data_IF_289847601255
#
_entry.id   IF_289847601255
#
_cell.length_a   1.000
_cell.length_b   1.000
_cell.length_c   1.000
_cell.angle_alpha   90.00
_cell.angle_beta   90.00
_cell.angle_gamma   90.00
#
_symmetry.space_group_name_H-M   'P 1'
#
loop_
_entity.id
_entity.type
_entity.pdbx_description
1 polymer ?
#
# COMPACT_ATOMS: atom_id res chain seq x y z
N UNK A 1 5.15 -0.04 -22.06
CA UNK A 1 4.69 1.24 -21.65
C UNK A 1 3.32 -0.02 -20.39
N UNK A 2 3.12 1.04 -19.29
CA UNK A 2 2.27 0.13 -18.17
C UNK A 2 1.01 -0.32 -18.86
N UNK A 3 0.49 -1.50 -18.61
CA UNK A 3 -0.99 -1.44 -19.07
C UNK A 3 -1.95 -1.71 -17.27
N UNK A 4 -2.63 -1.24 -16.86
CA UNK A 4 -3.10 -1.49 -15.41
C UNK A 4 -4.57 -2.13 -15.75
N UNK A 5 -4.83 -3.08 -14.87
CA UNK A 5 -5.89 -4.16 -14.52
C UNK A 5 -6.74 -3.94 -13.45
N UNK A 6 -8.17 -2.93 -13.30
CA UNK A 6 -8.75 -2.61 -12.37
C UNK A 6 -9.41 -3.94 -11.51
N UNK A 7 -9.30 -4.01 -10.13
CA UNK A 7 -10.51 -5.07 -9.80
C UNK A 7 -10.90 -4.36 -8.44
N UNK A 8 -11.76 -5.32 -8.16
CA UNK A 8 -12.77 -5.32 -6.74
C UNK A 8 -12.74 -6.35 -5.97
N UNK A 9 -13.05 -5.92 -4.56
CA UNK A 9 -13.05 -7.21 -3.89
C UNK A 9 -13.52 -6.87 -2.57
N UNK A 10 -14.62 -7.63 -2.26
CA UNK A 10 -15.62 -7.26 -1.42
C UNK A 10 -14.79 -7.91 0.09
N UNK A 11 -14.66 -9.19 -0.52
CA UNK A 11 -13.93 -10.25 0.70
C UNK A 11 -12.42 -9.11 1.04
N UNK A 12 -11.34 -8.99 0.05
CA UNK A 12 -10.53 -8.25 0.32
C UNK A 12 -10.61 -7.17 1.58
N UNK A 13 -12.05 -6.55 1.17
CA UNK A 13 -12.40 -4.97 1.61
C UNK A 13 -12.24 -5.11 3.61
N UNK A 14 -12.87 -6.99 3.37
CA UNK A 14 -13.26 -6.99 5.04
C UNK A 14 -11.62 -7.34 5.41
N UNK A 15 -10.49 -7.95 5.03
CA UNK A 15 -9.55 -8.33 5.67
C UNK A 15 -8.86 -7.42 5.32
N UNK A 16 -8.58 -6.42 4.42
CA UNK A 16 -7.44 -5.49 4.77
C UNK A 16 -8.44 -4.32 5.61
N UNK A 17 -9.77 -3.90 6.07
CA UNK A 17 -10.15 -3.20 7.53
C UNK A 17 -9.59 -4.23 8.59
N UNK A 18 -9.94 -5.62 8.76
CA UNK A 18 -9.20 -6.30 9.71
C UNK A 18 -7.35 -6.23 10.09
N UNK A 19 -7.09 -6.62 8.92
CA UNK A 19 -5.68 -6.14 9.10
C UNK A 19 -5.47 -4.84 9.73
N UNK A 20 -5.49 -3.93 9.40
CA UNK A 20 -5.53 -2.51 9.58
C UNK A 20 -5.54 -2.52 10.93
N UNK A 21 -6.78 -2.81 11.75
CA UNK A 21 -7.01 -2.65 13.06
C UNK A 21 -5.58 -3.42 13.70
N UNK A 22 -5.97 -4.84 12.90
CA UNK A 22 -4.68 -6.41 14.12
C UNK A 22 -3.24 -5.39 14.08
N UNK A 23 -2.84 -4.52 12.74
CA UNK A 23 -1.49 -4.22 12.68
C UNK A 23 -1.22 -2.27 13.42
N UNK A 24 -2.31 -1.82 14.06
CA UNK A 24 -2.72 -0.78 14.72
C UNK A 24 -2.54 0.27 13.70
N UNK A 25 -2.72 -0.19 12.50
CA UNK A 25 -2.95 0.79 11.38
C UNK A 25 -3.92 2.14 11.68
N UNK A 26 -3.35 3.56 11.29
CA UNK A 26 -4.37 4.64 11.53
C UNK A 26 -5.76 4.12 11.16
N UNK A 27 -7.11 4.41 11.58
CA UNK A 27 -8.30 4.01 10.65
C UNK A 27 -8.96 5.67 11.19
N UNK A 28 -9.36 5.73 10.23
CA UNK A 28 -10.40 7.14 10.30
C UNK A 28 -12.11 6.74 10.40
N UNK A 29 -12.24 5.73 10.23
CA UNK A 29 -13.87 5.34 11.15
C UNK A 29 -13.62 4.67 12.09
N UNK A 30 -13.70 5.47 13.18
CA UNK A 30 -13.84 4.68 14.26
C UNK A 30 -14.44 3.32 15.07
N UNK A 31 -16.35 3.59 14.18
CA UNK A 31 -17.13 2.08 13.75
C UNK A 31 -16.59 1.20 13.54
N UNK A 32 -15.37 1.23 12.69
CA UNK A 32 -15.19 0.14 12.09
C UNK A 32 -13.88 -0.34 12.97
N UNK A 33 -13.37 0.33 13.70
CA UNK A 33 -12.02 0.08 14.86
C UNK A 33 -12.79 -0.53 15.77
N UNK A 34 -13.93 0.01 16.73
CA UNK A 34 -14.56 -0.47 17.62
C UNK A 34 -15.37 -2.10 17.29
N UNK A 35 -15.68 -2.07 16.06
CA UNK A 35 -16.52 -2.89 15.31
C UNK A 35 -15.43 -4.43 15.33
N UNK A 36 -14.34 -4.13 14.52
CA UNK A 36 -13.37 -5.37 14.64
C UNK A 36 -12.42 -5.41 15.90
N UNK A 37 -12.30 -4.22 16.70
CA UNK A 37 -11.18 -4.96 17.41
C UNK A 37 -11.55 -6.37 18.24
N UNK A 38 -12.24 -6.40 18.73
CA UNK A 38 -12.56 -7.73 19.84
C UNK A 38 -11.91 -8.80 18.88
N UNK A 39 -12.85 -9.21 17.63
CA UNK A 39 -12.22 -10.55 17.27
C UNK A 39 -10.90 -10.41 16.40
N UNK A 40 -10.39 -9.82 16.53
CA UNK A 40 -8.82 -9.06 15.67
C UNK A 40 -8.13 -9.23 17.26
N UNK A 41 -8.51 -9.14 17.95
CA UNK A 41 -7.66 -9.50 19.26
C UNK A 41 -7.63 -11.13 19.91
N UNK A 42 -8.33 -11.45 19.47
CA UNK A 42 -8.60 -13.04 19.78
C UNK A 42 -8.03 -13.62 18.91
N UNK A 43 -7.74 -13.25 17.16
CA UNK A 43 -6.38 -13.76 16.03
C UNK A 43 -5.33 -13.53 16.70
N UNK A 44 -5.40 -12.29 17.38
CA UNK A 44 -4.02 -12.16 17.51
C UNK A 44 -3.38 -12.17 18.52
N UNK A 45 -4.35 -13.00 19.88
CA UNK A 45 -4.21 -13.25 20.75
C UNK A 45 -3.25 -15.00 20.74
N UNK A 46 -4.41 -15.63 19.57
CA UNK A 46 -4.17 -17.32 19.05
C UNK A 46 -2.59 -17.31 18.66
N UNK A 47 -2.23 -16.33 17.46
CA UNK A 47 -0.91 -15.94 16.72
C UNK A 47 -0.07 -15.72 17.49
N UNK A 48 -0.01 -14.88 18.37
CA UNK A 48 1.28 -14.53 19.44
C UNK A 48 1.50 -15.72 19.75
N UNK A 49 0.12 -16.44 20.63
CA UNK A 49 0.78 -17.89 21.41
C UNK A 49 1.71 -18.83 20.78
N UNK A 50 2.00 -18.34 19.87
CA UNK A 50 2.60 -19.75 18.93
C UNK A 50 3.94 -18.99 18.10
N UNK A 51 4.22 -17.72 18.63
CA UNK A 51 5.78 -16.92 18.04
C UNK A 51 5.42 -16.60 16.69
N UNK A 52 4.48 -16.61 15.93
CA UNK A 52 4.01 -15.98 14.53
C UNK A 52 4.31 -15.00 14.18
N UNK A 53 4.96 -14.74 13.26
CA UNK A 53 4.84 -12.71 13.35
C UNK A 53 3.87 -12.13 12.85
N UNK A 54 3.13 -11.60 13.28
CA UNK A 54 1.83 -11.14 13.02
C UNK A 54 1.61 -9.98 11.71
N UNK A 55 2.63 -9.60 11.32
CA UNK A 55 2.85 -8.38 10.67
C UNK A 55 2.65 -9.09 9.07
N UNK A 56 3.47 -10.57 8.54
CA UNK A 56 3.44 -11.54 7.65
C UNK A 56 2.31 -12.37 7.55
N UNK A 57 1.80 -12.29 8.74
CA UNK A 57 0.40 -13.32 9.05
C UNK A 57 -0.82 -12.48 7.79
N UNK A 58 -0.93 -11.54 8.73
CA UNK A 58 -1.85 -10.27 8.27
C UNK A 58 -1.70 -9.66 7.11
N UNK A 59 -0.49 -9.39 6.33
CA UNK A 59 -0.10 -8.87 4.56
C UNK A 59 -0.44 -10.16 3.87
N UNK A 60 -0.13 -11.87 4.35
CA UNK A 60 -0.37 -13.17 3.79
C UNK A 60 -2.08 -12.96 3.53
N UNK A 61 -2.45 -12.91 4.70
CA UNK A 61 -4.09 -13.08 4.77
C UNK A 61 -4.80 -11.95 3.58
N UNK A 62 -4.41 -10.58 4.28
CA UNK A 62 -4.92 -9.57 3.28
C UNK A 62 -4.62 -9.92 1.93
N UNK A 63 -3.05 -10.16 1.25
CA UNK A 63 -3.28 -10.79 -0.11
C UNK A 63 -3.72 -12.04 -0.42
N UNK A 64 -4.57 -13.33 0.15
CA UNK A 64 -5.07 -13.71 -0.39
C UNK A 64 -6.51 -13.80 -0.26
N UNK A 65 -7.22 -12.39 0.17
CA UNK A 65 -8.35 -11.87 0.13
C UNK A 65 -8.65 -11.52 -1.08
N UNK A 66 -7.83 -11.52 -2.52
CA UNK A 66 -8.36 -11.18 -3.34
C UNK A 66 -7.99 -12.26 -4.26
N UNK A 67 -7.57 -13.39 -4.07
CA UNK A 67 -7.90 -14.76 -4.23
C UNK A 67 -9.39 -15.81 -4.50
N UNK A 68 -9.78 -16.14 -5.40
CA UNK A 68 -11.21 -17.05 -5.33
C UNK A 68 -10.52 -18.40 -4.30
N UNK A 69 -10.95 -17.86 -3.34
CA UNK A 69 -10.39 -19.47 -2.38
C UNK A 69 -11.28 -19.36 -0.94
N UNK A 70 -11.57 -20.52 -0.08
CA UNK A 70 -12.45 -20.18 1.41
C UNK A 70 -11.43 -19.57 2.35
N UNK A 71 -12.16 -19.18 3.56
CA UNK A 71 -11.25 -18.62 4.45
C UNK A 71 -10.19 -19.65 5.42
N UNK A 72 -10.77 -20.79 5.25
CA UNK A 72 -9.65 -21.90 6.04
C UNK A 72 -8.53 -22.20 4.46
N UNK A 73 -8.79 -22.10 3.88
CA UNK A 73 -7.15 -22.10 2.38
C UNK A 73 -6.55 -20.78 2.86
N UNK A 74 -7.54 -19.76 3.08
CA UNK A 74 -6.48 -18.80 3.28
C UNK A 74 -5.86 -18.50 4.51
N UNK A 75 -6.49 -18.71 5.27
CA UNK A 75 -5.90 -18.93 7.03
C UNK A 75 -4.88 -19.71 6.45
N UNK A 76 -4.61 -20.98 6.25
CA UNK A 76 -3.34 -22.01 6.01
C UNK A 76 -2.55 -21.35 5.26
N UNK A 77 -2.66 -21.05 3.93
CA UNK A 77 -1.50 -20.36 3.47
C UNK A 77 -1.18 -18.86 3.61
N UNK A 78 -1.84 -17.77 4.80
CA UNK A 78 -1.47 -17.14 5.92
C UNK A 78 -0.53 -17.43 7.01
N UNK A 79 -0.75 -18.35 7.21
CA UNK A 79 0.10 -19.10 8.81
C UNK A 79 1.40 -19.64 8.09
N UNK A 80 1.14 -20.18 7.19
CA UNK A 80 2.47 -20.92 6.32
C UNK A 80 3.26 -19.83 6.03
N UNK A 81 3.08 -18.90 5.55
CA UNK A 81 3.67 -17.85 4.95
C UNK A 81 3.93 -17.36 6.68
N UNK A 82 3.97 -17.12 7.86
CA UNK A 82 4.42 -16.56 8.90
C UNK A 82 4.90 -17.41 9.65
N UNK A 83 5.43 -18.52 8.66
CA UNK A 83 6.19 -19.74 9.64
C UNK A 83 5.53 -20.96 10.69
N UNK A 84 4.36 -21.02 10.42
CA UNK A 84 3.42 -21.84 11.69
C UNK A 84 3.97 -23.75 10.60
N UNK A 85 4.11 -24.18 12.18
CA UNK A 85 4.43 -26.01 11.85
C UNK A 85 3.23 -26.46 11.18
N UNK A 86 3.74 -27.50 9.77
CA UNK A 86 2.47 -28.11 9.42
C UNK A 86 1.63 -28.78 10.21
N UNK A 87 1.94 -29.09 11.98
CA UNK A 87 1.73 -30.01 12.57
C UNK A 87 0.36 -29.14 13.09
N UNK A 88 0.27 -27.70 13.57
CA UNK A 88 -0.41 -26.97 13.95
C UNK A 88 -1.41 -25.99 12.77
N UNK A 89 -0.80 -26.02 11.78
CA UNK A 89 -1.79 -25.41 10.28
C UNK A 89 -3.02 -25.58 10.14
N UNK A 90 -3.60 -26.69 10.31
CA UNK A 90 -5.30 -27.14 9.99
C UNK A 90 -5.99 -27.08 10.98
N UNK A 91 -5.16 -26.86 12.42
CA UNK A 91 -6.36 -26.60 13.91
C UNK A 91 -6.37 -24.89 13.73
N UNK A 92 -5.03 -24.48 13.93
CA UNK A 92 -5.17 -22.95 13.74
C UNK A 92 -5.87 -22.24 13.00
N UNK A 93 -5.67 -22.30 11.38
CA UNK A 93 -6.13 -22.33 10.13
C UNK A 93 -8.08 -22.05 10.59
N UNK A 94 -8.24 -23.48 11.38
CA UNK A 94 -9.88 -23.09 11.20
C UNK A 94 -10.40 -22.45 11.94
N UNK A 95 -9.98 -22.33 13.51
CA UNK A 95 -9.63 -21.09 14.84
C UNK A 95 -9.88 -20.11 14.29
N UNK A 96 -8.71 -19.44 13.35
CA UNK A 96 -8.60 -18.18 12.66
C UNK A 96 -9.73 -17.99 11.79
N UNK A 97 -10.46 -18.98 10.56
CA UNK A 97 -11.15 -18.55 9.51
C UNK A 97 -12.71 -18.59 10.81
N UNK A 98 -13.10 -19.47 11.30
CA UNK A 98 -13.92 -19.10 12.31
C UNK A 98 -14.37 -17.67 13.02
N UNK A 99 -13.58 -16.72 13.47
CA UNK A 99 -12.94 -15.57 13.92
C UNK A 99 -13.14 -14.34 12.37
N UNK A 100 -12.72 -15.03 11.50
CA UNK A 100 -12.65 -14.28 10.07
C UNK A 100 -14.23 -14.48 9.64
N UNK A 101 -15.38 -15.39 10.40
CA UNK A 101 -16.41 -15.11 9.88
C UNK A 101 -17.09 -14.21 10.49
N UNK A 102 -16.75 -14.23 11.85
CA UNK A 102 -17.13 -13.21 12.70
C UNK A 102 -17.25 -11.57 12.20
N UNK A 103 -15.88 -11.25 11.74
CA UNK A 103 -15.45 -9.92 11.45
C UNK A 103 -16.50 -9.67 10.04
N UNK A 104 -16.45 -11.15 9.18
CA UNK A 104 -17.20 -10.48 7.93
C UNK A 104 -18.68 -10.48 8.19
N UNK A 105 -19.21 -11.01 8.78
CA UNK A 105 -20.62 -10.94 9.47
C UNK A 105 -20.83 -9.09 9.65
N UNK A 106 -19.96 -9.31 10.51
CA UNK A 106 -20.30 -7.68 11.47
C UNK A 106 -19.81 -6.30 9.89
N UNK A 107 -18.85 -6.89 9.18
CA UNK A 107 -18.33 -5.85 8.16
C UNK A 107 -19.27 -5.37 7.49
N UNK A 108 -20.43 -6.95 7.21
CA UNK A 108 -21.28 -6.96 6.11
C UNK A 108 -22.84 -6.03 6.32
N UNK A 109 -22.85 -5.91 7.85
CA UNK A 109 -23.68 -5.40 8.71
C UNK A 109 -23.36 -3.96 8.44
N UNK A 110 -22.08 -3.33 8.77
CA UNK A 110 -22.03 -1.64 8.57
C UNK A 110 -21.73 -1.55 7.07
N UNK A 111 -21.69 -2.26 6.38
CA UNK A 111 -21.23 -1.83 4.56
C UNK A 111 -22.51 -3.09 3.95
N UNK A 112 -23.75 -2.48 3.86
CA UNK A 112 -24.29 -3.30 3.28
C UNK A 112 -24.25 -3.08 1.76
N UNK A 113 -24.48 -4.39 1.15
CA UNK A 113 -23.72 -4.33 -0.29
C UNK A 113 -22.54 -3.69 -1.37
N UNK A 114 -21.88 -4.02 -0.10
CA UNK A 114 -20.12 -3.81 -0.99
C UNK A 114 -19.90 -4.14 -2.21
N UNK A 115 -20.45 -5.06 -2.39
CA UNK A 115 -19.92 -5.60 -3.76
C UNK A 115 -20.68 -5.13 -4.72
N UNK A 116 -21.38 -4.58 -4.56
CA UNK A 116 -22.31 -3.56 -5.75
C UNK A 116 -21.92 -2.54 -5.68
N UNK A 117 -21.43 -1.40 -4.15
CA UNK A 117 -21.46 -0.64 -4.26
C UNK A 117 -19.56 -0.09 -4.71
N UNK A 118 -18.83 -0.98 -3.72
CA UNK A 118 -17.79 -0.53 -4.97
C UNK A 118 -16.84 -0.89 -6.10
N UNK A 119 -17.25 -1.26 -7.41
CA UNK A 119 -17.10 -0.52 -8.43
C UNK A 119 -17.55 1.27 -8.45
N UNK A 120 -18.57 1.06 -8.34
CA UNK A 120 -19.14 2.82 -7.96
C UNK A 120 -18.52 3.44 -7.38
N UNK A 121 -17.85 3.19 -6.72
CA UNK A 121 -16.99 3.91 -5.52
C UNK A 121 -15.54 4.21 -6.28
N UNK A 122 -15.10 3.15 -6.66
CA UNK A 122 -13.85 3.37 -7.75
C UNK A 122 -13.64 4.20 -8.93
N UNK A 123 -15.14 4.59 -9.30
CA UNK A 123 -14.97 5.33 -10.52
C UNK A 123 -14.27 6.41 -10.94
N UNK A 124 -13.97 7.33 -9.83
CA UNK A 124 -13.57 8.52 -10.09
C UNK A 124 -12.30 8.60 -10.32
N UNK A 125 -11.75 7.09 -9.36
CA UNK A 125 -10.00 6.91 -9.33
C UNK A 125 -9.28 6.63 -10.90
N UNK A 126 -10.46 5.52 -11.51
CA UNK A 126 -10.56 5.04 -12.72
C UNK A 126 -10.47 6.10 -14.04
N UNK A 127 -11.26 7.06 -13.60
CA UNK A 127 -11.57 8.03 -14.76
C UNK A 127 -9.96 9.50 -14.30
N UNK A 128 -10.02 9.66 -13.15
CA UNK A 128 -8.64 10.24 -13.38
C UNK A 128 -7.38 9.60 -13.75
N UNK A 129 -7.10 8.58 -13.72
CA UNK A 129 -5.90 7.46 -13.58
C UNK A 129 -6.36 7.41 -15.49
N UNK A 130 -7.23 7.07 -16.24
CA UNK A 130 -7.32 7.32 -17.96
C UNK A 130 -7.12 8.55 -18.07
N UNK A 131 -7.20 9.88 -17.78
CA UNK A 131 -6.82 11.04 -18.11
C UNK A 131 -5.56 11.27 -18.18
N UNK A 132 -4.80 10.77 -16.47
CA UNK A 132 -4.01 11.66 -16.74
C UNK A 132 -2.47 10.56 -16.40
N UNK A 133 -2.75 9.30 -15.63
CA UNK A 133 -2.10 8.24 -15.29
C UNK A 133 -0.75 8.13 -15.99
N UNK A 134 -0.92 7.95 -17.13
CA UNK A 134 0.02 7.26 -18.24
C UNK A 134 1.12 8.90 -18.45
N UNK A 135 0.40 9.71 -18.50
CA UNK A 135 1.33 11.40 -18.26
C UNK A 135 2.05 10.79 -16.95
N UNK A 136 1.87 10.38 -15.57
CA UNK A 136 2.40 10.54 -14.41
C UNK A 136 3.31 9.79 -14.85
N UNK A 137 3.45 8.76 -15.45
CA UNK A 137 4.30 7.64 -15.44
C UNK A 137 5.65 8.12 -16.23
N UNK A 138 4.90 8.52 -17.23
CA UNK A 138 6.14 9.11 -18.21
C UNK A 138 7.04 10.36 -17.47
N UNK A 139 6.31 11.60 -16.66
CA UNK A 139 7.41 11.82 -15.93
C UNK A 139 8.09 11.36 -14.90
N UNK A 140 7.24 10.13 -13.80
CA UNK A 140 8.39 9.33 -13.05
C UNK A 140 9.56 8.73 -14.07
N UNK A 141 9.63 8.08 -15.21
CA UNK A 141 10.10 7.26 -15.84
C UNK A 141 11.31 8.34 -16.13
N UNK A 142 11.51 9.30 -16.67
CA UNK A 142 12.21 10.36 -16.89
C UNK A 142 13.48 11.00 -15.79
N UNK A 143 12.59 10.72 -14.31
CA UNK A 143 13.38 11.26 -13.35
C UNK A 143 14.18 9.95 -12.75
N UNK A 144 13.66 9.15 -12.87
CA UNK A 144 14.02 7.26 -12.35
C UNK A 144 14.81 6.63 -13.71
N UNK A 145 14.05 5.92 -14.15
CA UNK A 145 14.74 5.16 -15.31
C UNK A 145 13.02 4.32 -16.06
N UNK A 146 12.96 4.47 -17.48
CA UNK A 146 11.40 4.24 -18.11
C UNK A 146 10.94 2.52 -17.63
N UNK A 147 12.24 1.90 -17.51
CA UNK A 147 12.39 0.30 -17.39
C UNK A 147 12.07 0.09 -15.97
N UNK A 148 12.24 0.79 -14.93
CA UNK A 148 11.97 0.93 -13.97
C UNK A 148 10.36 0.77 -13.26
N UNK A 149 9.70 1.19 -14.38
CA UNK A 149 7.74 0.78 -14.25
C UNK A 149 7.60 -0.44 -14.83
N UNK A 150 6.63 -1.11 -13.89
CA UNK A 150 6.18 -2.23 -14.22
C UNK A 150 5.50 -2.14 -15.50
N UNK A 151 5.85 -3.55 -16.19
CA UNK A 151 4.55 -4.04 -17.62
C UNK A 151 3.59 -4.32 -17.58
N UNK A 152 2.98 -5.06 -16.72
CA UNK A 152 1.38 -4.91 -15.87
C UNK A 152 1.25 -4.46 -14.49
N UNK A 153 -0.26 -4.09 -13.84
CA UNK A 153 -0.46 -3.25 -12.90
C UNK A 153 -1.62 -3.94 -12.85
N UNK A 154 -1.70 -4.72 -11.39
CA UNK A 154 -3.23 -5.18 -11.32
C UNK A 154 -3.30 -3.87 -9.82
N UNK A 155 -4.70 -3.00 -9.81
CA UNK A 155 -5.15 -1.86 -9.19
C UNK A 155 -6.09 -2.85 -8.74
N UNK A 156 -6.11 -3.47 -7.27
CA UNK A 156 -7.16 -3.83 -6.63
C UNK A 156 -7.45 -2.72 -5.66
N UNK A 157 -8.64 -2.39 -5.47
CA UNK A 157 -10.09 -1.53 -4.87
C UNK A 157 -10.64 -1.96 -3.74
N UNK A 158 -10.40 -1.63 -2.50
CA UNK A 158 -10.91 -1.85 -1.33
C UNK A 158 -12.07 -0.87 -0.76
N UNK A 159 -12.86 -1.14 0.09
CA UNK A 159 -13.48 -0.35 1.21
C UNK A 159 -12.48 0.65 1.81
N UNK A 160 -12.74 2.23 1.76
CA UNK A 160 -12.34 2.98 2.34
C UNK A 160 -12.44 2.66 3.99
N UNK A 161 -11.42 2.74 4.57
CA UNK A 161 -11.20 3.24 6.27
C UNK A 161 -10.22 3.28 6.80
N UNK A 162 -9.41 4.30 6.01
CA UNK A 162 -8.52 4.76 6.65
C UNK A 162 -7.81 6.17 6.06
N UNK A 163 -8.50 6.64 4.93
CA UNK A 163 -8.68 7.93 4.39
C UNK A 163 -7.84 8.06 3.26
N UNK A 164 -7.91 6.84 2.50
CA UNK A 164 -6.91 7.20 1.04
C UNK A 164 -5.91 5.59 1.53
N UNK A 165 -5.94 4.91 1.92
CA UNK A 165 -5.02 3.92 2.40
C UNK A 165 -4.23 3.20 1.10
N UNK A 166 -3.43 2.89 1.03
CA UNK A 166 -3.21 1.67 0.21
C UNK A 166 -1.19 0.92 0.25
N UNK A 167 -1.11 -0.28 -0.52
CA UNK A 167 -0.40 -0.93 -0.20
C UNK A 167 0.34 -1.74 -1.70
N UNK A 168 1.36 -2.24 -1.39
CA UNK A 168 2.20 -3.03 -2.92
C UNK A 168 2.29 -4.26 -2.04
N UNK A 169 1.87 -5.27 -3.14
CA UNK A 169 1.54 -6.71 -3.30
C UNK A 169 2.74 -6.84 -4.16
N UNK A 170 4.04 -7.23 -3.83
CA UNK A 170 5.04 -7.53 -4.56
C UNK A 170 4.96 -8.73 -4.87
N UNK A 171 4.23 -9.76 -4.72
CA UNK A 171 4.53 -11.24 -4.73
C UNK A 171 3.39 -11.42 -6.09
N UNK A 172 2.02 -10.56 -5.81
CA UNK A 172 0.95 -10.93 -7.40
C UNK A 172 1.55 -9.97 -8.22
N UNK A 173 2.39 -9.00 -7.57
CA UNK A 173 2.50 -7.64 -9.15
C UNK A 173 0.88 -7.11 -8.65
N UNK A 174 0.82 -6.85 -7.87
CA UNK A 174 -0.36 -6.12 -7.59
C UNK A 174 -0.25 -4.97 -6.43
N UNK A 175 -1.51 -3.31 -6.51
CA UNK A 175 -1.16 -2.16 -5.78
C UNK A 175 -2.85 -2.43 -5.24
N UNK A 176 -2.71 -2.75 -4.03
CA UNK A 176 -4.27 -2.07 -3.14
C UNK A 176 -4.24 -0.67 -2.86
N UNK A 177 -5.34 -0.45 -3.24
CA UNK A 177 -6.01 1.15 -2.93
C UNK A 177 -7.35 1.56 -2.21
N UNK A 178 -7.89 2.17 -1.49
CA UNK A 178 -9.07 2.81 -0.87
C UNK A 178 -9.80 3.48 -2.08
N UNK A 179 -11.02 2.56 -2.64
CA UNK A 179 -11.95 3.60 -3.20
C UNK A 179 -12.38 4.68 -3.06
N UNK A 180 -11.68 5.58 -3.00
CA UNK A 180 -12.04 7.36 -2.37
C UNK A 180 -12.61 8.22 -3.41
N UNK A 181 -13.67 8.51 -2.81
CA UNK A 181 -14.89 9.17 -3.80
C UNK A 181 -14.47 10.80 -4.42
N UNK A 182 -13.59 10.71 -3.71
CA UNK A 182 -13.03 12.53 -3.86
C UNK A 182 -11.40 12.15 -2.90
N UNK A 183 -10.59 13.02 -3.23
CA UNK A 183 -9.32 13.25 -2.69
C UNK A 183 -9.51 13.80 -0.97
N UNK A 184 -8.45 13.51 -0.48
CA UNK A 184 -8.70 13.52 0.98
C UNK A 184 -7.83 14.60 1.17
N UNK A 185 -6.78 14.88 0.60
CA UNK A 185 -6.45 16.13 0.46
C UNK A 185 -6.34 16.81 -1.02
N UNK A 186 -6.69 17.71 -1.51
CA UNK A 186 -6.40 18.65 -2.56
C UNK A 186 -4.93 18.95 -3.38
N UNK A 187 -4.27 18.55 -2.16
CA UNK A 187 -2.80 19.06 -2.66
C UNK A 187 -1.70 17.85 -3.05
N UNK A 188 -2.30 16.82 -2.51
CA UNK A 188 -1.75 15.40 -2.56
C UNK A 188 -3.06 14.47 -3.25
N UNK A 189 -3.27 15.13 -4.31
CA UNK A 189 -4.61 13.71 -5.00
C UNK A 189 -4.26 12.24 -4.95
N UNK A 190 -5.45 11.75 -4.97
CA UNK A 190 -4.89 10.14 -4.69
C UNK A 190 -4.87 9.46 -6.45
N UNK A 191 -4.34 10.53 -7.14
CA UNK A 191 -3.73 9.57 -8.47
C UNK A 191 -2.28 9.69 -8.23
N UNK A 192 -1.93 10.58 -7.46
CA UNK A 192 -0.24 10.73 -6.98
C UNK A 192 -0.12 9.16 -6.30
N UNK A 193 -0.87 8.86 -5.16
CA UNK A 193 -1.11 7.69 -4.09
C UNK A 193 -0.72 6.60 -5.08
N UNK A 194 -1.42 6.43 -6.11
CA UNK A 194 -1.70 5.35 -7.48
C UNK A 194 -0.19 5.18 -7.91
N UNK A 195 0.31 6.10 -8.44
CA UNK A 195 1.01 6.58 -9.69
C UNK A 195 2.67 5.91 -8.38
N UNK A 196 2.84 6.88 -7.22
CA UNK A 196 3.90 6.35 -6.39
C UNK A 196 3.48 4.97 -6.10
N UNK A 197 2.68 4.31 -6.07
CA UNK A 197 2.44 2.74 -5.12
C UNK A 197 3.09 1.97 -6.69
N UNK A 198 2.79 2.43 -8.22
CA UNK A 198 3.01 1.66 -9.05
C UNK A 198 4.51 1.95 -9.35
N UNK A 199 4.84 3.06 -9.28
CA UNK A 199 6.17 2.88 -9.41
C UNK A 199 7.22 2.35 -8.59
N UNK A 200 6.64 2.40 -6.91
CA UNK A 200 7.34 1.35 -6.42
C UNK A 200 7.12 0.00 -6.44
N UNK A 201 6.33 -0.78 -7.08
CA UNK A 201 6.24 -2.02 -7.44
C UNK A 201 6.97 -2.34 -8.36
N UNK A 202 7.53 -1.40 -9.63
CA UNK A 202 8.29 -1.44 -10.42
C UNK A 202 9.63 -1.41 -9.93
N UNK A 203 10.09 -0.56 -9.08
CA UNK A 203 11.10 -0.60 -8.50
C UNK A 203 11.53 -1.83 -7.89
N UNK A 204 10.42 -2.69 -6.83
CA UNK A 204 10.98 -3.90 -5.69
C UNK A 204 11.35 -4.98 -6.87
N UNK A 205 10.33 -5.09 -8.28
CA UNK A 205 10.41 -6.00 -9.19
C UNK A 205 11.90 -5.59 -9.77
N UNK A 206 12.38 -4.35 -10.47
CA UNK A 206 13.52 -4.57 -11.35
C UNK A 206 14.39 -4.63 -10.37
N UNK A 207 15.41 -5.72 -10.78
CA UNK A 207 16.41 -5.94 -9.68
C UNK A 207 17.81 -5.13 -10.08
N UNK A 208 17.44 -3.63 -10.92
CA UNK A 208 18.36 -2.41 -11.64
C UNK A 208 18.55 -1.74 -10.16
N UNK A 209 18.19 -2.02 -9.23
CA UNK A 209 18.79 -1.13 -7.89
C UNK A 209 19.54 -2.10 -7.16
N UNK A 210 20.98 -2.25 -7.33
CA UNK A 210 21.29 -3.29 -6.45
C UNK A 210 22.46 -2.54 -5.53
N UNK A 211 21.80 -1.31 -5.43
CA UNK A 211 22.64 -0.14 -4.83
C UNK A 211 22.69 -0.53 -3.43
N UNK A 212 21.52 -0.34 -3.12
CA UNK A 212 20.60 -0.71 -1.69
C UNK A 212 20.44 -2.08 -1.48
N UNK A 213 20.62 -2.24 -0.37
CA UNK A 213 19.95 -3.36 0.64
C UNK A 213 18.53 -4.15 0.06
N UNK A 214 18.47 -5.19 0.26
CA UNK A 214 17.42 -5.39 -0.44
C UNK A 214 16.33 -5.91 0.81
N UNK A 215 16.98 -5.56 2.03
CA UNK A 215 15.95 -5.29 3.02
C UNK A 215 15.20 -3.67 3.35
N UNK A 216 16.41 -3.05 3.06
CA UNK A 216 15.93 -1.58 3.19
C UNK A 216 15.14 -0.85 1.78
N UNK A 217 15.38 -1.57 0.67
CA UNK A 217 15.08 -1.02 -0.79
C UNK A 217 13.90 -0.84 -0.57
N UNK A 218 12.55 -1.85 -0.12
CA UNK A 218 11.29 -1.00 0.09
C UNK A 218 10.68 0.32 0.56
N UNK A 219 11.57 0.29 1.97
CA UNK A 219 11.34 1.81 2.31
C UNK A 219 12.03 2.70 2.26
N UNK A 220 13.11 2.74 1.66
CA UNK A 220 14.19 3.68 0.60
C UNK A 220 13.71 3.86 -0.55
N UNK A 221 12.78 3.07 -1.39
CA UNK A 221 12.13 3.99 -2.15
C UNK A 221 10.73 4.15 -2.41
N UNK A 222 10.21 3.54 -0.87
CA UNK A 222 9.29 3.93 -0.78
C UNK A 222 9.02 5.71 -0.37
N UNK A 223 10.45 5.97 0.47
CA UNK A 223 10.43 7.54 0.82
C UNK A 223 11.03 8.32 -0.36
N UNK A 224 11.49 8.14 -1.01
CA UNK A 224 12.47 8.66 -2.34
C UNK A 224 11.54 9.02 -3.59
N UNK A 225 10.60 8.07 -3.87
CA UNK A 225 9.65 8.23 -4.75
C UNK A 225 8.54 9.01 -4.45
N UNK A 226 8.71 9.76 -3.49
CA UNK A 226 7.36 11.11 -3.29
C UNK A 226 7.82 12.12 -3.91
N UNK A 227 9.15 13.30 -3.52
CA UNK A 227 9.28 14.35 -4.15
C UNK A 227 9.10 13.50 -5.74
N UNK A 228 9.93 12.97 -6.55
CA UNK A 228 9.46 12.37 -7.68
C UNK A 228 7.77 12.36 -7.94
N UNK A 229 7.22 11.87 -7.45
CA UNK A 229 5.41 12.13 -8.01
C UNK A 229 5.33 13.21 -7.69
N UNK A 230 5.87 13.52 -6.81
CA UNK A 230 4.75 14.99 -6.22
C UNK A 230 5.30 16.12 -7.48
N UNK A 231 6.23 16.04 -7.66
CA UNK A 231 7.26 16.82 -9.25
C UNK A 231 6.67 16.37 -10.20
N UNK A 232 6.27 15.28 -10.87
CA UNK A 232 5.44 14.93 -11.69
C UNK A 232 4.28 15.22 -11.70
N UNK A 233 3.60 15.41 -10.60
CA UNK A 233 1.87 16.31 -10.64
C UNK A 233 2.12 17.75 -10.67
N UNK A 234 3.71 18.06 -10.06
CA UNK A 234 3.38 19.78 -10.65
C UNK A 234 3.17 19.78 -11.81
N UNK A 235 4.20 19.04 -12.82
CA UNK A 235 4.19 19.48 -14.03
C UNK A 235 3.23 18.58 -14.77
N UNK A 236 1.95 18.40 -14.27
CA UNK A 236 0.97 17.61 -14.38
C UNK A 236 -0.29 18.87 -14.33
N UNK A 237 -0.12 19.73 -13.72
CA UNK A 237 -0.79 20.78 -12.79
C UNK A 237 -2.38 19.97 -12.05
N UNK A 238 -1.59 18.83 -11.15
CA UNK A 238 -2.09 18.38 -10.06
C UNK A 238 -1.98 18.60 -9.14
N UNK A 239 -0.91 19.54 -8.66
CA UNK A 239 -0.05 19.84 -7.53
C UNK A 239 -0.12 21.22 -7.41
N UNK A 240 -0.04 21.76 -6.54
CA UNK A 240 -0.13 23.40 -7.09
C UNK A 240 1.55 23.72 -7.72
N UNK A 241 2.47 24.49 -8.20
CA UNK A 241 3.35 25.01 -8.16
C UNK A 241 3.90 25.81 -7.03
N UNK A 242 5.52 25.36 -6.79
CA UNK A 242 6.27 25.66 -5.75
C UNK A 242 6.87 25.04 -4.75
N UNK A 243 6.99 24.80 -3.36
CA UNK A 243 7.75 23.83 -3.13
C UNK A 243 6.64 22.67 -2.45
N UNK A 244 7.35 20.94 -2.89
CA UNK A 244 6.61 20.13 -2.55
C UNK A 244 5.83 19.84 -1.22
N UNK A 245 5.01 19.58 -1.32
CA UNK A 245 4.07 19.22 0.04
C UNK A 245 4.36 17.40 0.86
N UNK A 246 6.18 18.06 1.25
CA UNK A 246 6.21 16.12 1.02
C UNK A 246 6.07 15.97 2.57
N UNK A 247 5.95 16.73 3.49
CA UNK A 247 5.27 16.69 5.04
C UNK A 247 3.82 15.66 5.00
N UNK A 248 2.72 16.82 4.38
CA UNK A 248 1.94 16.73 3.73
C UNK A 248 1.34 15.09 3.47
N UNK A 249 2.33 15.02 2.43
CA UNK A 249 2.26 13.34 1.25
C UNK A 249 3.04 12.40 2.58
N UNK A 250 3.52 12.82 3.37
CA UNK A 250 4.07 11.48 4.47
C UNK A 250 3.09 11.48 5.32
N UNK A 251 2.49 12.13 5.87
CA UNK A 251 1.47 11.98 6.71
C UNK A 251 -0.08 11.52 6.17
N UNK A 252 -0.17 11.70 5.03
CA UNK A 252 -1.63 11.65 4.56
C UNK A 252 -1.67 9.85 4.08
N UNK A 253 -0.63 9.53 3.30
CA UNK A 253 0.51 8.09 3.34
C UNK A 253 0.82 6.73 4.04
N UNK A 254 0.53 7.57 5.56
CA UNK A 254 1.00 6.95 6.71
C UNK A 254 2.57 6.28 6.44
N UNK A 255 3.70 6.85 6.11
CA UNK A 255 4.69 6.19 5.74
C UNK A 255 5.03 6.72 6.93
N UNK A 256 5.24 7.14 8.12
CA UNK A 256 5.68 6.71 9.45
C UNK A 256 6.85 7.83 9.39
N UNK A 257 7.35 8.70 9.03
CA UNK A 257 8.36 9.71 9.36
C UNK A 257 8.18 10.44 10.24
N UNK A 258 9.68 10.24 10.83
CA UNK A 258 9.88 11.24 12.11
C UNK A 258 10.00 12.86 11.08
N UNK A 259 9.65 14.04 11.85
CA UNK A 259 10.32 15.28 11.63
C UNK A 259 11.91 15.57 10.62
N UNK A 260 12.28 14.38 11.27
CA UNK A 260 13.62 14.36 10.57
C UNK A 260 13.90 13.79 9.25
N UNK A 261 12.79 12.39 9.06
CA UNK A 261 13.16 12.09 7.97
C UNK A 261 12.68 13.06 6.62
N UNK A 262 11.74 13.95 7.02
CA UNK A 262 11.14 15.06 6.08
C UNK A 262 12.47 15.86 5.73
N UNK A 263 13.15 16.33 6.48
CA UNK A 263 14.19 17.31 6.47
C UNK A 263 15.36 16.14 5.51
N UNK A 264 15.25 15.22 6.02
CA UNK A 264 16.64 14.59 5.20
C UNK A 264 16.21 14.34 3.56
N UNK A 265 14.55 13.91 3.41
CA UNK A 265 14.34 13.96 1.89
C UNK A 265 13.77 15.35 1.33
N UNK A 266 14.14 16.57 2.25
CA UNK A 266 13.87 17.93 1.30
C UNK A 266 15.48 17.93 0.46
N UNK A 267 16.44 17.90 1.84
CA UNK A 267 17.86 17.89 1.57
C UNK A 267 18.35 16.91 0.48
N UNK A 268 18.00 15.67 0.32
CA UNK A 268 18.28 14.27 -0.55
C UNK A 268 17.29 15.33 -2.19
N UNK A 269 16.38 15.33 -2.06
CA UNK A 269 15.51 16.01 -3.35
C UNK A 269 16.08 17.11 -3.80
N UNK A 270 16.84 18.56 -3.14
CA UNK A 270 17.18 19.12 -3.70
C UNK A 270 18.49 19.20 -3.98
N UNK A 271 19.63 18.10 -3.97
CA UNK A 271 20.44 17.58 -4.12
C UNK A 271 20.27 16.98 -6.31
N UNK A 272 19.74 15.65 -5.83
CA UNK A 272 18.92 15.44 -7.15
C UNK A 272 18.51 16.34 -7.83
N UNK A 273 17.30 16.81 -8.04
CA UNK A 273 16.88 17.50 -9.04
C UNK A 273 18.01 18.92 -9.44
N UNK A 274 18.82 19.13 -8.52
CA UNK A 274 19.55 20.06 -9.32
C UNK A 274 20.73 19.60 -10.05
N UNK A 275 21.00 18.28 -9.71
CA UNK A 275 22.79 17.49 -10.34
C UNK A 275 21.79 16.64 -11.53
N UNK A 276 22.75 16.21 -12.09
CA UNK A 276 22.42 14.70 -12.67
C UNK A 276 23.06 13.21 -13.04
N UNK A 277 22.50 13.06 -11.28
CA UNK A 277 22.79 12.02 -10.37
C UNK A 277 21.85 10.61 -10.98
N UNK A 278 22.56 9.59 -11.54
CA UNK A 278 21.83 8.35 -11.95
C UNK A 278 20.54 8.20 -10.41
N UNK A 279 19.61 7.83 -10.83
CA UNK A 279 18.49 7.38 -10.07
C UNK A 279 19.15 6.46 -8.59
N UNK A 280 19.76 4.95 -9.59
CA UNK A 280 20.32 4.62 -8.09
C UNK A 280 21.10 4.99 -7.92
N UNK A 281 21.90 5.27 -7.91
CA UNK A 281 23.30 6.36 -7.02
C UNK A 281 22.28 7.22 -5.84
N UNK A 282 21.32 7.91 -6.75
CA UNK A 282 20.62 8.84 -5.81
C UNK A 282 19.55 8.18 -4.04
N UNK A 283 19.28 6.92 -4.72
CA UNK A 283 18.51 5.93 -3.97
C UNK A 283 20.03 6.05 -3.30
N UNK A 284 20.70 5.34 -2.79
CA UNK A 284 21.91 4.75 -2.20
C UNK A 284 22.36 5.98 -1.55
N UNK A 285 22.73 6.99 -1.84
CA UNK A 285 22.68 8.00 -0.66
C UNK A 285 21.69 8.41 0.22
N UNK A 286 20.22 8.59 -0.01
CA UNK A 286 19.38 8.40 0.53
C UNK A 286 19.11 7.38 1.57
N UNK A 287 19.32 5.94 1.24
CA UNK A 287 19.41 4.98 2.05
C UNK A 287 20.33 4.91 3.60
N UNK A 288 22.03 6.02 2.84
CA UNK A 288 22.70 6.02 4.15
C UNK A 288 22.41 7.63 4.71
N UNK A 289 21.83 8.59 4.20
CA UNK A 289 20.80 9.62 4.85
C UNK A 289 20.28 9.27 5.73
N UNK A 290 19.06 8.34 5.66
CA UNK A 290 18.18 7.52 6.64
C UNK A 290 19.15 7.16 7.95
N UNK A 291 19.94 6.20 7.36
CA UNK A 291 21.06 5.41 8.52
C UNK A 291 21.72 6.24 9.30
N UNK A 292 21.79 7.77 8.89
CA UNK A 292 22.62 8.10 10.33
C UNK A 292 21.60 9.24 11.27
N UNK A 293 20.43 8.96 10.99
CA UNK A 293 19.70 9.48 11.89
C UNK A 293 18.97 8.91 13.45
#
# INVERSE_FOLDING_TARGET
MTTIKWTHSAPGSVLYAAGAVALNRPISDPEVDALLIGPVTDINSQIGSTDLELTTFWEALIAAGFEDSDDPKRCEQALAAAGCSPLALDTLARAVAGKLTEIRLAYNERFPKLAEQLPLRGRPLQTAWDERGRGMLVQIGQQTHADLLPKKVEIRLVQPVSGGGGYVDFQHQAIWVEAMLTNVDPQVPELLRIAWLVARLGIGQGGANRMVEATHLPVVAALGLIPIVLQAGQNLDLVPPGELPIQRTLDLWQQGAAPATTLVLQDWWRQVNSGSTPFPVALKALDRMLASE
#
